data_IF_449354108930
#
_entry.id   IF_449354108930
#
_cell.length_a   1.000
_cell.length_b   1.000
_cell.length_c   1.000
_cell.angle_alpha   90.00
_cell.angle_beta   90.00
_cell.angle_gamma   90.00
#
_symmetry.space_group_name_H-M   'P 1'
#
loop_
_entity.id
_entity.type
_entity.pdbx_description
1 polymer ?
#
# COMPACT_ATOMS: atom_id res chain seq x y z
N UNK A 1 -9.97 12.97 -3.83
CA UNK A 1 -8.83 13.41 -5.04
C UNK A 1 -8.85 12.47 -6.09
N UNK A 2 -7.80 12.93 -6.82
CA UNK A 2 -7.17 12.24 -7.90
C UNK A 2 -7.34 10.46 -8.13
N UNK A 3 -7.21 10.03 -6.49
CA UNK A 3 -7.45 8.60 -6.62
C UNK A 3 -8.86 8.39 -6.39
N UNK A 4 -9.98 8.59 -6.34
CA UNK A 4 -11.53 8.50 -6.72
C UNK A 4 -11.58 8.92 -8.18
N UNK A 5 -10.86 9.48 -8.98
CA UNK A 5 -11.30 9.98 -10.28
C UNK A 5 -10.68 8.67 -10.77
N UNK A 6 -9.65 8.31 -11.09
CA UNK A 6 -8.78 6.94 -11.05
C UNK A 6 -9.72 5.73 -11.09
N UNK A 7 -10.70 5.38 -9.75
CA UNK A 7 -11.58 4.28 -9.46
C UNK A 7 -12.85 4.91 -10.51
N UNK A 8 -13.19 5.84 -10.51
CA UNK A 8 -14.65 5.96 -11.47
C UNK A 8 -13.48 5.74 -13.31
N UNK A 9 -12.34 5.60 -13.42
CA UNK A 9 -12.35 5.36 -14.63
C UNK A 9 -12.10 4.00 -14.79
N UNK A 10 -11.46 3.34 -13.91
CA UNK A 10 -11.33 2.29 -13.79
C UNK A 10 -12.50 1.38 -14.10
N UNK A 11 -14.20 1.97 -13.47
CA UNK A 11 -15.39 1.07 -13.03
C UNK A 11 -15.95 1.41 -14.46
N UNK A 12 -15.72 2.46 -15.05
CA UNK A 12 -16.24 2.85 -16.53
C UNK A 12 -15.84 1.92 -17.47
N UNK A 13 -14.40 1.88 -17.60
CA UNK A 13 -13.76 0.75 -18.56
C UNK A 13 -14.17 -0.29 -18.73
N UNK A 14 -14.57 -0.93 -17.56
CA UNK A 14 -14.97 -2.52 -17.12
C UNK A 14 -16.19 -2.35 -17.14
N UNK A 15 -17.35 -1.76 -16.60
CA UNK A 15 -18.54 -1.49 -17.05
C UNK A 15 -18.52 -1.25 -18.69
N UNK A 16 -18.29 -0.79 -19.48
CA UNK A 16 -18.37 -0.75 -20.92
C UNK A 16 -17.74 -1.87 -21.97
N UNK A 17 -17.05 -3.18 -21.03
CA UNK A 17 -16.50 -4.16 -21.20
C UNK A 17 -17.46 -5.42 -20.42
N UNK A 18 -18.62 -5.30 -20.10
CA UNK A 18 -19.62 -6.01 -19.26
C UNK A 18 -19.31 -6.37 -18.22
N UNK A 19 -18.17 -6.48 -17.66
CA UNK A 19 -17.46 -6.48 -16.34
C UNK A 19 -17.76 -5.85 -15.33
N UNK A 20 -18.29 -6.81 -14.24
CA UNK A 20 -18.74 -5.84 -13.20
C UNK A 20 -17.39 -5.48 -12.16
N UNK A 21 -17.68 -4.41 -11.97
CA UNK A 21 -16.11 -3.54 -11.31
C UNK A 21 -16.03 -4.12 -9.51
N UNK A 22 -16.80 -4.86 -8.86
CA UNK A 22 -16.68 -5.01 -7.74
C UNK A 22 -16.49 -6.24 -7.74
N UNK A 23 -16.60 -7.53 -9.01
CA UNK A 23 -16.45 -8.56 -8.98
C UNK A 23 -14.38 -8.83 -9.34
N UNK A 24 -14.31 -7.57 -10.22
CA UNK A 24 -13.16 -7.46 -10.90
C UNK A 24 -12.08 -7.36 -9.72
N UNK A 25 -12.12 -6.29 -8.51
CA UNK A 25 -11.49 -6.16 -7.87
C UNK A 25 -11.16 -7.27 -6.24
N UNK A 26 -12.30 -8.15 -6.47
CA UNK A 26 -12.30 -9.20 -6.06
C UNK A 26 -11.55 -10.35 -6.36
N UNK A 27 -12.04 -10.62 -7.15
CA UNK A 27 -11.28 -11.80 -8.14
C UNK A 27 -10.06 -11.68 -8.61
N UNK A 28 -9.57 -10.27 -8.94
CA UNK A 28 -8.27 -10.37 -9.55
C UNK A 28 -7.10 -9.74 -8.33
N UNK A 29 -7.79 -9.60 -7.60
CA UNK A 29 -6.50 -8.70 -6.26
C UNK A 29 -7.07 -9.96 -5.24
N UNK A 30 -7.91 -9.22 -4.28
CA UNK A 30 -8.62 -10.08 -2.87
C UNK A 30 -8.36 -11.33 -2.74
N UNK A 31 -9.38 -12.13 -3.79
CA UNK A 31 -9.15 -13.90 -3.67
C UNK A 31 -7.54 -14.44 -3.99
N UNK A 32 -7.29 -13.87 -4.97
CA UNK A 32 -5.94 -14.41 -5.34
C UNK A 32 -4.60 -14.17 -4.04
N UNK A 33 -4.58 -12.92 -3.13
CA UNK A 33 -3.27 -12.68 -2.28
C UNK A 33 -4.44 -12.76 -1.03
N UNK A 34 -5.65 -13.40 -0.89
CA UNK A 34 -5.64 -14.60 0.08
C UNK A 34 -6.38 -13.12 1.30
N UNK A 35 -7.05 -12.38 0.82
CA UNK A 35 -7.28 -11.03 1.86
C UNK A 35 -8.55 -11.84 1.99
N UNK A 36 -8.90 -11.78 3.45
CA UNK A 36 -10.31 -12.75 4.04
C UNK A 36 -11.26 -11.57 4.51
N UNK A 37 -10.95 -10.71 5.07
CA UNK A 37 -11.41 -9.21 6.47
C UNK A 37 -11.40 -8.45 5.82
N UNK A 38 -12.35 -8.01 4.97
CA UNK A 38 -11.81 -6.60 4.45
C UNK A 38 -13.13 -6.13 3.44
N UNK A 39 -13.57 -4.85 4.07
CA UNK A 39 -14.48 -4.18 3.89
C UNK A 39 -14.36 -2.91 2.78
N UNK A 40 -14.42 -2.77 1.33
CA UNK A 40 -14.57 -1.94 0.72
C UNK A 40 -16.17 -0.78 0.72
N UNK A 41 -15.61 0.70 0.66
CA UNK A 41 -16.59 1.28 0.59
C UNK A 41 -17.03 1.77 -0.87
N UNK A 42 -18.08 2.50 -0.76
CA UNK A 42 -18.10 2.97 -2.19
C UNK A 42 -19.30 3.99 -2.24
N UNK A 43 -19.01 4.87 -2.93
CA UNK A 43 -20.24 5.90 -3.35
C UNK A 43 -21.57 5.69 -3.59
N UNK A 44 -22.63 6.70 -3.39
CA UNK A 44 -23.61 6.73 -4.24
C UNK A 44 -23.54 6.29 -5.46
N UNK A 45 -23.04 6.11 -6.22
CA UNK A 45 -22.75 5.57 -8.32
C UNK A 45 -22.30 4.16 -7.78
N UNK A 46 -21.61 3.83 -6.79
CA UNK A 46 -21.16 2.49 -7.21
C UNK A 46 -19.44 2.75 -7.32
N UNK A 47 -19.24 3.78 -7.39
CA UNK A 47 -17.63 3.60 -7.34
C UNK A 47 -16.83 3.68 -5.51
N UNK A 48 -15.40 2.75 -6.20
CA UNK A 48 -14.92 2.29 -4.92
C UNK A 48 -14.17 3.76 -4.67
N UNK A 49 -14.53 4.08 -3.16
CA UNK A 49 -13.31 5.29 -2.60
C UNK A 49 -12.05 4.96 -2.43
N UNK A 50 -11.58 5.18 -4.05
CA UNK A 50 -10.15 4.48 -3.27
C UNK A 50 -8.98 5.21 -3.26
N UNK A 51 -8.89 6.72 -2.54
CA UNK A 51 -8.31 7.66 -1.84
C UNK A 51 -8.85 7.00 0.00
N UNK A 52 -9.45 6.15 0.56
CA UNK A 52 -9.15 5.70 1.56
C UNK A 52 -10.28 4.70 1.54
N UNK A 53 -10.78 4.03 3.13
CA UNK A 53 -11.99 3.42 2.86
C UNK A 53 -12.25 1.79 2.32
N UNK A 54 -10.72 1.46 2.41
CA UNK A 54 -10.52 0.35 2.92
C UNK A 54 -10.26 -0.39 4.49
N UNK A 55 -11.21 -1.09 5.09
CA UNK A 55 -10.50 -1.63 6.47
C UNK A 55 -10.11 -3.18 6.18
N UNK A 56 -9.48 -3.53 6.71
CA UNK A 56 -8.82 -4.87 6.76
C UNK A 56 -8.02 -4.59 7.98
N UNK A 57 -7.78 -6.51 8.28
CA UNK A 57 -7.02 -6.77 9.80
C UNK A 57 -5.51 -6.42 9.18
N UNK A 58 -4.51 -6.45 10.02
CA UNK A 58 -3.63 -6.19 9.55
C UNK A 58 -2.59 -7.04 9.00
N UNK A 59 -2.98 -8.49 9.50
CA UNK A 59 -2.26 -9.69 8.32
C UNK A 59 -2.79 -9.38 6.91
N UNK A 60 -4.22 -9.08 6.57
CA UNK A 60 -4.44 -8.82 5.36
C UNK A 60 -4.04 -7.79 4.67
N UNK A 61 -3.69 -6.64 5.29
CA UNK A 61 -2.67 -5.52 5.01
C UNK A 61 -0.90 -5.76 4.63
N UNK A 62 -0.89 -6.62 5.51
CA UNK A 62 0.33 -7.62 5.02
C UNK A 62 0.95 -7.92 4.23
N UNK A 63 -0.47 -9.12 3.54
CA UNK A 63 -0.59 -9.77 2.84
C UNK A 63 -0.27 -8.45 1.45
N UNK A 64 -0.95 -7.80 1.14
CA UNK A 64 -1.04 -6.51 0.57
C UNK A 64 0.31 -6.21 0.02
N UNK A 65 0.90 -5.49 1.28
CA UNK A 65 2.82 -5.65 1.43
C UNK A 65 3.55 -6.40 0.77
N UNK A 66 3.16 -7.79 1.12
CA UNK A 66 3.88 -8.98 1.00
C UNK A 66 3.67 -9.24 -0.65
N UNK A 67 3.21 -8.47 -1.49
CA UNK A 67 2.60 -8.60 -3.21
C UNK A 67 3.75 -7.68 -4.13
N UNK A 68 4.02 -6.58 -3.44
CA UNK A 68 4.85 -5.46 -3.61
C UNK A 68 6.45 -6.15 -3.10
N UNK A 69 6.23 -6.94 -1.98
CA UNK A 69 7.74 -7.24 -1.61
C UNK A 69 8.11 -8.29 -3.06
N UNK A 70 7.43 -9.03 -3.42
CA UNK A 70 7.32 -10.12 -3.87
C UNK A 70 7.55 -9.71 -5.39
N UNK A 71 7.95 -8.54 -5.98
CA UNK A 71 7.60 -7.82 -7.19
C UNK A 71 6.49 -8.07 -7.53
N UNK A 72 5.24 -8.33 -7.12
CA UNK A 72 3.51 -8.42 -7.83
C UNK A 72 3.58 -9.75 -8.11
N UNK A 73 4.43 -10.71 -7.17
CA UNK A 73 4.16 -12.30 -7.72
C UNK A 73 3.42 -12.84 -6.17
N UNK A 74 2.65 -13.92 -6.08
CA UNK A 74 1.85 -14.39 -5.15
C UNK A 74 1.50 -15.75 -5.64
N UNK A 75 2.17 -16.45 -4.59
CA UNK A 75 2.31 -18.28 -4.88
C UNK A 75 2.37 -18.51 -6.25
N UNK A 76 3.50 -17.90 -6.81
CA UNK A 76 3.97 -18.32 -8.13
C UNK A 76 3.31 -17.56 -9.09
N UNK A 77 2.08 -17.28 -9.19
CA UNK A 77 1.15 -16.09 -10.19
C UNK A 77 1.93 -14.99 -9.91
N UNK A 78 1.53 -14.25 -11.35
CA UNK A 78 2.03 -12.77 -10.80
C UNK A 78 0.83 -12.20 -11.30
N UNK A 79 0.41 -11.43 -10.32
CA UNK A 79 -0.94 -10.28 -10.15
C UNK A 79 -0.93 -9.05 -10.71
N UNK A 80 0.42 -8.74 -10.76
CA UNK A 80 0.64 -7.25 -10.89
C UNK A 80 2.33 -7.15 -11.43
N UNK A 81 2.39 -6.42 -12.58
CA UNK A 81 3.65 -6.02 -13.39
C UNK A 81 4.23 -5.77 -13.09
N UNK A 82 5.56 -6.42 -13.21
CA UNK A 82 6.94 -5.85 -12.51
C UNK A 82 7.65 -3.94 -12.80
N UNK A 83 6.95 -3.89 -13.78
CA UNK A 83 6.85 -2.26 -14.44
C UNK A 83 5.87 -1.94 -13.14
N UNK A 84 4.99 -1.87 -12.70
CA UNK A 84 3.97 -1.62 -11.79
C UNK A 84 4.60 -1.17 -11.02
N UNK A 85 6.02 -2.59 -10.19
CA UNK A 85 6.50 -1.91 -8.79
C UNK A 85 7.40 -1.78 -9.10
N UNK A 86 8.20 -1.33 -9.93
CA UNK A 86 9.60 -0.60 -9.92
C UNK A 86 8.73 0.90 -10.27
N UNK A 87 8.15 1.31 -10.83
CA UNK A 87 7.28 2.79 -10.93
C UNK A 87 6.87 3.07 -9.77
N UNK A 88 6.20 2.18 -8.82
CA UNK A 88 5.81 2.53 -7.63
C UNK A 88 7.14 2.61 -6.06
N UNK A 89 8.56 1.81 -6.91
CA UNK A 89 9.48 2.38 -6.12
C UNK A 89 10.17 3.49 -6.60
N UNK A 90 10.06 4.02 -8.00
CA UNK A 90 10.72 5.28 -8.07
C UNK A 90 9.90 6.35 -7.94
N UNK A 91 10.48 7.47 -7.57
CA UNK A 91 9.82 8.76 -7.09
C UNK A 91 9.17 9.57 -8.45
N UNK A 92 8.11 10.05 -8.35
CA UNK A 92 7.53 10.68 -9.56
C UNK A 92 8.34 12.26 -9.64
N UNK A 93 8.28 12.21 -11.06
CA UNK A 93 9.17 13.40 -11.40
C UNK A 93 8.37 14.88 -10.40
N UNK A 94 9.25 15.68 -10.13
CA UNK A 94 8.68 16.79 -9.23
C UNK A 94 7.88 16.64 -8.15
N UNK A 95 8.31 15.03 -7.46
CA UNK A 95 7.59 14.87 -6.30
C UNK A 95 8.33 15.20 -4.61
N UNK A 96 9.54 15.75 -5.29
CA UNK A 96 10.49 16.03 -4.31
C UNK A 96 11.41 14.80 -3.35
N UNK A 97 11.42 14.14 -4.81
CA UNK A 97 11.75 12.20 -3.74
C UNK A 97 10.88 11.62 -3.25
N UNK A 98 9.68 12.32 -2.62
CA UNK A 98 8.93 11.29 -1.74
C UNK A 98 7.30 11.07 -1.61
N UNK A 99 7.34 10.67 -3.33
CA UNK A 99 6.06 10.31 -3.67
C UNK A 99 5.90 9.44 -4.83
N UNK A 100 5.65 8.37 -5.01
CA UNK A 100 4.75 7.42 -6.35
C UNK A 100 3.74 6.46 -6.17
N UNK A 101 3.28 6.82 -7.69
CA UNK A 101 2.28 5.82 -7.51
C UNK A 101 0.65 5.18 -5.89
N UNK A 102 0.68 6.36 -5.18
CA UNK A 102 0.18 6.21 -4.15
C UNK A 102 0.95 5.86 -3.17
N UNK A 103 1.95 5.40 -3.36
CA UNK A 103 3.32 5.00 -2.13
C UNK A 103 3.77 6.53 -1.78
N UNK A 104 4.61 6.80 -0.01
CA UNK A 104 5.26 7.53 -0.13
C UNK A 104 7.13 7.07 -0.28
N UNK A 105 8.15 7.32 -0.05
CA UNK A 105 9.32 7.47 -0.02
C UNK A 105 10.21 7.54 1.47
N UNK A 106 10.71 7.27 2.07
CA UNK A 106 11.59 7.67 3.02
C UNK A 106 11.92 9.11 2.62
N UNK A 107 11.87 10.43 3.40
CA UNK A 107 12.29 11.47 3.65
C UNK A 107 13.78 11.56 4.99
N UNK A 108 14.60 11.94 5.04
CA UNK A 108 15.63 11.60 5.94
C UNK A 108 14.97 12.14 7.48
N UNK A 109 14.27 13.61 6.95
CA UNK A 109 13.95 14.54 8.26
C UNK A 109 12.67 14.35 8.87
N UNK A 110 11.88 12.72 8.89
CA UNK A 110 10.66 12.43 9.07
C UNK A 110 10.68 10.95 9.12
N UNK A 111 11.62 10.46 8.49
CA UNK A 111 12.13 8.58 8.66
C UNK A 111 13.10 8.23 9.14
N UNK A 112 13.94 9.38 9.83
CA UNK A 112 14.92 9.03 11.08
C UNK A 112 15.49 7.28 11.27
N UNK A 113 16.13 6.69 10.10
CA UNK A 113 16.63 5.20 10.66
C UNK A 113 16.24 4.06 9.68
N UNK A 114 14.64 4.62 9.07
CA UNK A 114 14.71 3.65 7.90
C UNK A 114 15.05 3.26 7.02
N UNK A 115 15.56 2.26 6.53
CA UNK A 115 16.42 1.88 4.96
C UNK A 115 16.07 2.37 4.28
N UNK A 116 16.51 3.17 3.14
CA UNK A 116 16.57 4.05 2.19
C UNK A 116 15.51 3.13 0.93
N UNK A 117 15.45 2.05 1.08
CA UNK A 117 14.73 1.17 0.02
C UNK A 117 13.50 1.06 0.64
N UNK A 118 12.74 1.44 1.56
CA UNK A 118 11.79 1.52 2.06
C UNK A 118 10.91 2.27 1.19
N UNK A 119 9.68 1.71 1.02
CA UNK A 119 8.50 2.42 0.02
C UNK A 119 6.97 2.43 1.22
N UNK A 120 6.10 2.84 1.06
CA UNK A 120 5.21 2.81 2.61
C UNK A 120 3.87 3.83 1.83
N UNK A 121 2.78 2.73 2.39
CA UNK A 121 1.63 3.38 2.03
C UNK A 121 1.31 4.13 3.46
N UNK A 122 0.34 4.88 3.66
CA UNK A 122 0.39 5.91 4.63
C UNK A 122 -1.22 6.24 4.51
N UNK A 123 -1.96 5.76 5.39
CA UNK A 123 -3.26 6.09 5.82
C UNK A 123 -3.19 7.35 6.92
N UNK A 124 -4.85 7.58 6.75
CA UNK A 124 -5.03 8.90 7.98
C UNK A 124 -5.03 8.01 9.38
N UNK A 125 -4.63 9.04 9.94
CA UNK A 125 -4.26 8.58 12.07
C UNK A 125 -3.62 7.67 11.76
N UNK A 126 -1.74 8.02 11.50
CA UNK A 126 -1.32 7.18 11.56
C UNK A 126 -1.13 5.37 11.04
N UNK A 127 -2.04 5.26 10.33
CA UNK A 127 -2.20 3.71 9.70
C UNK A 127 -0.90 3.34 8.67
N UNK A 128 -0.18 2.83 8.70
CA UNK A 128 1.33 2.18 7.80
C UNK A 128 1.40 0.88 7.32
N UNK A 129 1.47 0.66 5.87
CA UNK A 129 2.14 -0.46 5.43
C UNK A 129 3.50 -0.10 4.88
N UNK A 130 4.63 -0.89 5.51
CA UNK A 130 5.83 0.06 5.10
C UNK A 130 6.63 -1.83 4.68
N UNK A 131 7.40 -1.48 3.29
CA UNK A 131 7.96 -2.28 2.84
C UNK A 131 8.90 -2.16 2.43
N UNK A 132 10.04 -3.01 2.87
CA UNK A 132 11.76 -2.94 3.46
C UNK A 132 12.04 -4.23 2.15
N UNK A 133 12.39 -3.80 1.34
CA UNK A 133 13.35 -5.08 0.60
C UNK A 133 14.41 -5.24 0.65
N UNK A 134 15.70 -4.80 1.24
CA UNK A 134 16.68 -4.64 1.89
C UNK A 134 16.49 -5.85 2.95
N UNK A 135 15.93 -6.09 3.71
CA UNK A 135 15.11 -6.54 4.95
C UNK A 135 14.26 -7.84 4.65
N UNK A 136 14.13 -8.10 3.23
CA UNK A 136 13.13 -9.10 3.37
C UNK A 136 11.96 -9.17 4.38
N UNK A 137 11.02 -7.20 4.53
CA UNK A 137 10.29 -7.17 5.70
C UNK A 137 9.06 -6.47 5.29
N UNK A 138 8.20 -6.63 6.14
CA UNK A 138 7.07 -6.00 6.10
C UNK A 138 6.28 -5.59 7.18
N UNK A 139 6.57 -3.68 8.10
CA UNK A 139 5.51 -3.65 8.77
C UNK A 139 4.20 -3.51 8.48
N UNK A 140 3.27 -3.73 9.40
CA UNK A 140 2.26 -3.06 9.04
C UNK A 140 1.65 -2.18 10.73
N UNK A 141 1.10 -1.10 10.52
CA UNK A 141 0.67 -0.35 11.73
C UNK A 141 -0.68 -0.15 11.75
N UNK A 142 -1.73 -0.55 12.92
CA UNK A 142 -2.64 -0.07 12.42
C UNK A 142 -3.32 0.75 13.93
N UNK A 143 -3.19 1.60 14.05
CA UNK A 143 -4.11 2.73 15.11
C UNK A 143 -4.34 3.84 14.93
N UNK A 144 -4.56 4.74 15.72
CA UNK A 144 -5.34 6.49 16.02
C UNK A 144 -4.11 7.31 16.44
N UNK A 145 -3.89 7.81 15.52
CA UNK A 145 -2.62 8.32 15.85
C UNK A 145 -2.80 10.10 15.07
N UNK A 146 -2.83 11.20 15.67
CA UNK A 146 -3.55 12.30 14.79
C UNK A 146 -2.32 13.74 15.37
N UNK A 147 -1.43 13.36 15.81
CA UNK A 147 -0.25 14.24 16.73
C UNK A 147 1.11 13.32 16.56
N UNK A 148 1.84 14.18 16.15
CA UNK A 148 3.13 13.51 15.80
C UNK A 148 3.12 11.83 14.87
N UNK A 149 2.67 12.26 14.07
CA UNK A 149 2.99 11.14 12.76
C UNK A 149 4.65 10.39 12.78
N UNK A 150 5.09 11.71 12.77
CA UNK A 150 6.50 11.60 12.82
C UNK A 150 7.32 10.75 13.34
N UNK A 151 6.95 10.91 14.91
CA UNK A 151 7.19 9.64 16.01
C UNK A 151 7.04 8.33 16.00
N UNK A 152 5.30 8.17 15.34
CA UNK A 152 5.42 6.65 14.94
C UNK A 152 6.99 6.26 13.91
N UNK A 153 6.92 7.30 13.07
CA UNK A 153 7.52 6.24 12.11
C UNK A 153 8.67 6.12 12.81
N UNK A 154 9.54 7.35 13.69
CA UNK A 154 10.96 7.24 14.40
C UNK A 154 10.44 5.69 15.29
N UNK A 155 9.96 5.47 16.08
CA UNK A 155 9.20 4.31 16.60
C UNK A 155 9.43 2.60 15.91
N UNK A 156 8.92 3.00 14.58
CA UNK A 156 9.28 1.74 13.95
C UNK A 156 10.24 1.34 13.29
N UNK A 157 11.28 2.44 12.87
CA UNK A 157 12.54 2.43 12.70
C UNK A 157 13.44 1.79 13.91
N UNK A 158 13.14 2.15 15.12
CA UNK A 158 13.96 1.59 16.28
C UNK A 158 13.25 0.21 16.70
N UNK A 159 11.91 -0.03 16.05
CA UNK A 159 11.65 -1.71 16.21
C UNK A 159 12.81 -2.67 14.99
N UNK A 160 12.94 -1.60 13.94
CA UNK A 160 13.47 -2.75 12.72
C UNK A 160 14.74 -2.79 13.36
N UNK A 161 15.00 -2.10 13.28
CA UNK A 161 17.14 -1.97 13.83
C UNK A 161 16.86 -2.69 14.60
N UNK A 162 16.33 -2.39 16.10
CA UNK A 162 16.02 -4.07 16.97
C UNK A 162 16.28 -5.56 16.00
N UNK A 163 15.50 -5.79 15.21
CA UNK A 163 15.37 -6.85 15.22
C UNK A 163 16.41 -7.32 14.12
N UNK A 164 17.76 -6.04 13.40
CA UNK A 164 18.81 -6.42 12.69
C UNK A 164 19.83 -6.98 13.43
N UNK A 165 20.32 -6.57 14.83
CA UNK A 165 21.34 -6.86 15.53
C UNK A 165 20.96 -8.57 15.84
N UNK A 166 20.18 -9.11 15.85
CA UNK A 166 20.13 -10.24 16.15
C UNK A 166 19.49 -11.31 15.30
N UNK A 167 19.55 -11.12 13.91
CA UNK A 167 19.62 -11.79 12.64
C UNK A 167 21.08 -12.14 12.05
#
# INVERSE_FOLDING_TARGET
>A
GETNILSQIIKTRLEDQGIDYLDFIKINLVEKIGIKNSIFEFDNSGTFIGGSSIFANARDYARFGYLYLRDGVWDGERIVSKEWIDDTRTPAKNSYQLYSNQFWMPYPAFTRGLPKDTYYAAGFGGQYILIIPSKDMIVVRLGETYVEDDKVLENISEIINYFDDRI
#
